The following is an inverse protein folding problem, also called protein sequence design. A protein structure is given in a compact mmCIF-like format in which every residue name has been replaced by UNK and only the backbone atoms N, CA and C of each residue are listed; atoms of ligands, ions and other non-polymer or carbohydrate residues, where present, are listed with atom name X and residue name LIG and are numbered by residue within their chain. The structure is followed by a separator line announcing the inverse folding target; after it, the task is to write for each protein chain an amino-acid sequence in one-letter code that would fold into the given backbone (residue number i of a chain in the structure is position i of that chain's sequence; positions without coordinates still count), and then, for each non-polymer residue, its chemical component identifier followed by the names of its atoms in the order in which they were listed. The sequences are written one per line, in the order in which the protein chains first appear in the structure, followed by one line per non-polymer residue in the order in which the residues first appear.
data_IF_126944625305
#
_entry.id   IF_126944625305
#
_cell.length_a   1.000
_cell.length_b   1.000
_cell.length_c   1.000
_cell.angle_alpha   90.00
_cell.angle_beta   90.00
_cell.angle_gamma   90.00
#
_symmetry.space_group_name_H-M   'P 1'
#
loop_
_entity.id
_entity.type
_entity.pdbx_description
1 polymer ?
#
# COMPACT_ATOMS: atom_id res chain seq x y z
N UNK A 1 -0.17 -33.72 12.01
CA UNK A 1 -1.40 -33.82 11.12
C UNK A 1 -1.68 -32.25 10.87
N UNK A 2 -2.26 -32.06 9.62
CA UNK A 2 -1.78 -30.35 8.95
C UNK A 2 -3.10 -30.24 8.95
N UNK A 3 -3.98 -29.53 9.96
CA UNK A 3 -5.38 -28.68 10.35
C UNK A 3 -5.81 -27.60 9.31
N UNK A 4 -6.17 -28.29 8.36
CA UNK A 4 -7.00 -27.33 7.35
C UNK A 4 -8.61 -26.39 7.63
N UNK A 5 -8.30 -25.47 7.65
CA UNK A 5 -10.20 -24.65 7.45
C UNK A 5 -10.10 -25.12 5.90
N UNK A 6 -11.44 -24.97 5.56
CA UNK A 6 -12.46 -25.17 4.67
C UNK A 6 -12.07 -25.00 3.53
N UNK A 7 -11.83 -25.58 2.35
CA UNK A 7 -11.48 -25.71 1.30
C UNK A 7 -9.45 -25.32 1.12
N UNK A 8 -9.25 -26.03 1.86
CA UNK A 8 -7.75 -26.41 1.62
C UNK A 8 -6.78 -25.25 2.02
N UNK A 9 -7.22 -24.25 2.99
CA UNK A 9 -6.39 -23.01 3.48
C UNK A 9 -5.85 -23.68 4.95
N UNK A 10 -4.66 -23.14 5.28
CA UNK A 10 -3.97 -23.60 6.54
C UNK A 10 -5.08 -22.82 7.71
N UNK A 11 -5.45 -23.35 8.89
CA UNK A 11 -6.24 -22.97 10.01
C UNK A 11 -5.72 -21.41 10.77
N UNK A 12 -5.90 -20.64 10.66
CA UNK A 12 -4.86 -19.23 11.35
C UNK A 12 -5.62 -19.46 12.65
N UNK A 13 -4.57 -18.94 13.72
CA UNK A 13 -4.02 -19.25 15.28
C UNK A 13 -3.97 -17.49 15.40
N UNK A 14 -4.46 -17.20 16.49
CA UNK A 14 -4.31 -16.30 17.60
C UNK A 14 -2.93 -16.57 18.35
N UNK A 15 -1.84 -15.76 18.69
CA UNK A 15 -0.55 -15.85 19.20
C UNK A 15 -1.16 -15.33 20.32
N UNK A 16 -0.80 -15.98 21.72
CA UNK A 16 -0.96 -15.13 23.14
C UNK A 16 0.30 -15.73 23.77
N UNK A 17 1.62 -14.50 23.26
CA UNK A 17 2.45 -14.38 23.62
C UNK A 17 3.76 -13.18 24.03
N UNK A 18 4.66 -13.09 24.93
CA UNK A 18 4.80 -11.20 25.26
C UNK A 18 5.80 -11.44 24.12
N UNK A 19 6.86 -12.45 23.89
CA UNK A 19 8.09 -12.44 22.92
C UNK A 19 7.31 -12.22 21.86
N UNK A 20 6.10 -13.12 21.01
CA UNK A 20 5.56 -12.84 19.70
C UNK A 20 4.65 -11.17 19.76
N UNK A 21 4.46 -11.01 20.49
CA UNK A 21 3.70 -9.78 20.25
C UNK A 21 4.51 -8.66 20.23
N UNK A 22 5.70 -8.18 21.03
CA UNK A 22 6.75 -7.56 20.92
C UNK A 22 7.60 -7.61 19.43
N UNK A 23 7.52 -8.53 18.66
CA UNK A 23 7.66 -8.38 17.25
C UNK A 23 6.55 -8.30 16.56
N UNK A 24 5.16 -7.82 17.42
CA UNK A 24 4.12 -7.43 16.40
C UNK A 24 3.60 -8.68 15.59
N UNK A 25 3.74 -9.57 16.07
CA UNK A 25 3.41 -11.09 15.26
C UNK A 25 2.30 -11.58 16.40
N UNK A 26 0.47 -11.17 15.52
CA UNK A 26 -0.94 -11.77 16.01
C UNK A 26 -1.14 -13.17 15.49
N UNK A 27 -1.28 -13.53 14.24
CA UNK A 27 -1.90 -14.35 14.08
C UNK A 27 -0.28 -15.29 13.08
N UNK A 28 -0.91 -16.82 13.15
CA UNK A 28 0.18 -17.97 12.61
C UNK A 28 -0.82 -18.31 11.94
N UNK A 29 -0.45 -19.80 11.19
CA UNK A 29 -0.80 -20.51 10.56
C UNK A 29 0.74 -21.92 11.23
N UNK A 30 0.42 -23.10 11.55
CA UNK A 30 1.32 -24.58 11.34
C UNK A 30 1.76 -24.64 9.69
N UNK A 31 2.94 -24.33 9.45
CA UNK A 31 3.80 -24.19 8.19
C UNK A 31 4.00 -25.70 7.81
N UNK A 32 4.81 -26.62 8.73
CA UNK A 32 4.92 -27.76 8.83
C UNK A 32 4.32 -29.07 9.82
N UNK A 33 4.50 -29.76 10.30
CA UNK A 33 4.27 -30.95 10.93
C UNK A 33 4.20 -30.64 12.54
N UNK A 34 3.48 -31.07 13.42
CA UNK A 34 3.40 -31.34 14.94
C UNK A 34 3.91 -32.31 14.88
N UNK A 35 4.81 -32.52 15.90
CA UNK A 35 5.38 -33.93 16.18
C UNK A 35 5.64 -33.59 17.94
N UNK A 36 4.91 -34.36 18.48
CA UNK A 36 5.22 -34.88 19.80
C UNK A 36 5.64 -35.99 20.39
N UNK A 37 7.02 -36.63 21.56
CA UNK A 37 6.91 -36.99 22.36
C UNK A 37 7.37 -36.93 23.61
N UNK A 38 7.18 -37.92 24.60
CA UNK A 38 7.38 -38.28 25.66
C UNK A 38 8.98 -38.10 26.18
N UNK A 39 8.76 -37.10 27.02
CA UNK A 39 10.49 -36.35 27.94
C UNK A 39 10.43 -37.77 28.62
N UNK A 40 12.10 -37.88 28.02
CA UNK A 40 12.62 -39.44 28.90
C UNK A 40 12.57 -39.32 30.14
N UNK A 41 12.34 -38.34 31.27
CA UNK A 41 12.81 -37.70 32.79
C UNK A 41 11.37 -37.70 33.58
N UNK A 42 10.40 -36.55 32.64
CA UNK A 42 9.49 -36.36 32.90
C UNK A 42 8.51 -36.69 32.34
N UNK A 43 7.26 -36.45 33.28
CA UNK A 43 5.78 -36.61 32.91
C UNK A 43 5.05 -35.92 32.10
N UNK A 44 5.87 -35.13 31.11
CA UNK A 44 5.23 -34.14 30.20
C UNK A 44 5.79 -34.63 28.89
N UNK A 45 4.86 -33.99 27.87
CA UNK A 45 4.95 -33.99 25.86
C UNK A 45 6.23 -32.95 26.00
N UNK A 46 7.07 -33.28 24.90
CA UNK A 46 7.62 -32.11 24.50
C UNK A 46 6.75 -32.24 22.87
N UNK A 47 6.44 -31.00 22.53
CA UNK A 47 6.07 -30.77 21.76
C UNK A 47 6.60 -29.88 20.61
N UNK A 48 7.01 -30.10 18.90
CA UNK A 48 7.58 -29.68 18.47
C UNK A 48 6.87 -28.69 17.31
N UNK A 49 7.30 -27.77 16.69
CA UNK A 49 5.99 -27.27 15.44
C UNK A 49 7.09 -26.24 15.38
N UNK A 50 6.79 -25.77 13.68
CA UNK A 50 6.81 -24.37 13.23
C UNK A 50 5.78 -23.56 12.74
N UNK A 51 5.64 -22.33 13.10
CA UNK A 51 4.98 -21.06 12.38
C UNK A 51 4.73 -20.29 11.68
N UNK A 52 4.31 -20.39 10.66
CA UNK A 52 4.28 -19.07 9.41
C UNK A 52 3.54 -17.74 10.31
N UNK A 53 3.90 -16.79 10.24
CA UNK A 53 3.19 -15.24 10.51
C UNK A 53 1.86 -15.13 9.03
N UNK A 54 0.76 -14.60 9.15
CA UNK A 54 -0.31 -14.25 8.13
C UNK A 54 -0.21 -12.90 8.59
N UNK A 55 -0.60 -12.39 9.18
CA UNK A 55 -0.93 -11.43 8.86
C UNK A 55 -0.11 -9.98 10.21
N UNK A 56 1.16 -9.32 9.44
CA UNK A 56 1.94 -8.57 10.54
C UNK A 56 1.10 -7.37 10.30
N UNK A 57 1.61 -6.14 11.36
CA UNK A 57 1.30 -5.00 11.06
C UNK A 57 1.77 -4.13 10.41
N UNK A 58 2.97 -4.07 9.84
CA UNK A 58 3.46 -3.21 8.89
C UNK A 58 3.17 -3.51 7.52
N UNK A 59 2.54 -5.13 7.23
CA UNK A 59 1.49 -5.76 6.13
C UNK A 59 0.37 -4.68 6.35
N UNK A 60 -0.03 -4.73 6.72
CA UNK A 60 -1.40 -3.83 7.17
C UNK A 60 -1.35 -2.34 7.33
N UNK A 61 -0.08 -1.86 7.38
CA UNK A 61 0.27 -0.56 7.10
C UNK A 61 0.35 0.15 5.55
N UNK A 62 1.23 -0.86 5.37
CA UNK A 62 1.22 -1.19 3.78
C UNK A 62 0.19 -0.82 3.05
N UNK A 63 -0.78 -1.84 3.28
CA UNK A 63 -2.36 -1.96 2.58
C UNK A 63 -3.07 -0.49 2.70
N UNK A 64 -2.73 -0.13 3.90
CA UNK A 64 -3.48 1.07 4.26
C UNK A 64 -2.80 2.50 3.58
N UNK A 65 -1.57 2.69 3.37
CA UNK A 65 -1.56 3.27 2.22
C UNK A 65 -2.14 3.76 0.98
N UNK A 66 -3.02 4.56 0.97
CA UNK A 66 -3.76 4.84 -0.72
C UNK A 66 -2.78 5.00 -1.50
N UNK A 67 -3.25 4.31 -2.30
CA UNK A 67 -2.12 4.32 -3.74
C UNK A 67 -2.10 5.67 -4.21
N UNK A 68 -0.74 6.21 -4.34
CA UNK A 68 -1.49 7.92 -4.62
C UNK A 68 -2.47 7.91 -5.94
N UNK A 69 -2.91 8.34 -5.82
CA UNK A 69 -4.20 8.63 -6.88
C UNK A 69 -3.44 8.84 -8.34
N UNK A 70 -3.44 8.05 -9.11
CA UNK A 70 -3.07 8.15 -10.85
C UNK A 70 -3.54 9.67 -11.26
N UNK A 71 -3.52 10.55 -11.80
CA UNK A 71 -4.10 11.81 -11.89
C UNK A 71 -3.90 11.21 -13.50
N UNK A 72 -4.64 10.95 -14.01
CA UNK A 72 -4.93 11.13 -15.68
C UNK A 72 -4.65 12.33 -16.54
N UNK A 73 -3.69 12.48 -16.82
CA UNK A 73 -3.58 13.77 -17.42
C UNK A 73 -4.12 13.46 -19.16
N UNK A 74 -5.30 14.08 -18.98
CA UNK A 74 -6.07 14.29 -20.41
C UNK A 74 -5.14 15.15 -20.99
N UNK A 75 -4.63 15.19 -22.57
CA UNK A 75 -3.84 15.57 -23.48
C UNK A 75 -5.01 16.63 -23.46
N UNK A 76 -4.84 17.92 -24.10
CA UNK A 76 -5.81 18.88 -24.55
C UNK A 76 -5.50 19.07 -25.89
N UNK A 77 -5.99 17.84 -26.32
CA UNK A 77 -6.12 17.78 -28.19
C UNK A 77 -6.93 19.44 -29.18
N UNK A 78 -6.45 20.11 -28.96
CA UNK A 78 -7.28 21.34 -29.77
C UNK A 78 -7.40 20.09 -31.14
N UNK A 79 -8.39 20.20 -31.54
CA UNK A 79 -8.89 19.60 -33.03
C UNK A 79 -9.12 20.90 -33.65
N UNK A 80 -7.99 20.98 -34.77
CA UNK A 80 -7.61 22.20 -35.92
C UNK A 80 -8.77 22.24 -36.78
N UNK A 81 -9.96 22.98 -36.41
CA UNK A 81 -10.89 23.54 -37.13
C UNK A 81 -10.75 25.10 -37.44
N UNK A 82 -10.30 25.59 -38.30
CA UNK A 82 -9.46 26.88 -38.36
C UNK A 82 -11.18 27.32 -38.99
N UNK A 83 -11.17 28.61 -38.13
CA UNK A 83 -12.31 29.52 -38.75
C UNK A 83 -12.01 30.69 -37.75
N UNK A 84 -11.62 31.71 -38.23
CA UNK A 84 -12.37 33.31 -37.34
C UNK A 84 -11.84 33.96 -35.92
N UNK A 85 -10.88 35.20 -36.49
CA UNK A 85 -10.91 36.13 -35.93
C UNK A 85 -11.06 36.83 -34.82
N UNK A 86 -10.87 36.81 -33.28
CA UNK A 86 -10.58 38.37 -32.67
C UNK A 86 -11.91 38.67 -31.72
N UNK A 87 -11.28 38.30 -30.78
CA UNK A 87 -12.42 39.59 -29.61
C UNK A 87 -11.68 38.92 -27.97
N UNK A 88 -10.93 39.55 -27.65
CA UNK A 88 -10.13 39.39 -26.03
C UNK A 88 -11.56 39.87 -25.34
N UNK A 89 -11.42 38.46 -24.33
CA UNK A 89 -12.26 38.69 -23.19
C UNK A 89 -11.47 38.12 -21.91
N UNK A 90 -10.96 39.10 -20.74
CA UNK A 90 -9.83 38.64 -20.11
C UNK A 90 -9.94 37.46 -19.37
N UNK A 91 -8.94 36.46 -19.12
CA UNK A 91 -9.01 35.02 -18.72
C UNK A 91 -8.63 35.57 -17.00
N UNK A 92 -9.22 35.46 -16.35
CA UNK A 92 -8.73 35.32 -14.76
C UNK A 92 -7.69 34.60 -14.47
N UNK A 93 -6.53 35.06 -14.91
CA UNK A 93 -5.39 34.60 -14.82
C UNK A 93 -5.00 34.09 -13.15
N UNK A 94 -5.22 32.85 -13.05
CA UNK A 94 -4.94 32.61 -11.64
C UNK A 94 -3.70 33.08 -10.99
N UNK A 95 -3.30 32.70 -9.93
CA UNK A 95 -2.21 33.36 -9.27
C UNK A 95 -0.74 32.97 -10.08
N UNK A 96 -0.59 32.07 -10.18
CA UNK A 96 0.50 31.47 -11.09
C UNK A 96 1.11 31.98 -12.39
N UNK A 97 -0.43 31.99 -13.23
CA UNK A 97 -0.61 32.09 -14.82
C UNK A 97 0.04 34.06 -14.46
N UNK A 98 -0.30 34.76 -13.37
CA UNK A 98 -0.17 35.60 -13.51
C UNK A 98 1.68 36.09 -13.23
N UNK A 99 2.22 35.01 -12.80
CA UNK A 99 3.66 35.29 -12.81
C UNK A 99 4.12 35.01 -13.63
N UNK A 100 3.17 34.02 -14.64
CA UNK A 100 4.19 33.35 -15.73
C UNK A 100 4.17 34.63 -16.97
N UNK A 101 2.64 35.32 -16.71
CA UNK A 101 2.79 36.27 -17.79
C UNK A 101 3.81 37.97 -17.73
N UNK A 102 4.38 37.71 -15.70
CA UNK A 102 5.42 38.84 -15.73
C UNK A 102 6.50 38.66 -15.96
N UNK A 103 6.58 37.62 -16.14
CA UNK A 103 8.06 36.80 -16.37
C UNK A 103 8.18 36.71 -18.06
N UNK A 104 7.46 36.24 -18.60
CA UNK A 104 7.47 36.57 -19.87
C UNK A 104 7.29 38.03 -20.94
N UNK A 105 6.63 38.94 -19.87
CA UNK A 105 6.97 40.27 -20.57
C UNK A 105 8.21 40.88 -20.08
N UNK A 106 8.61 40.47 -18.91
CA UNK A 106 10.08 40.87 -18.70
C UNK A 106 11.40 40.28 -19.44
N UNK A 107 11.00 39.40 -19.86
CA UNK A 107 11.34 38.65 -20.84
C UNK A 107 11.75 38.95 -22.81
N UNK A 108 10.19 39.20 -23.28
CA UNK A 108 9.66 39.81 -24.09
C UNK A 108 10.23 41.68 -24.20
N UNK A 109 10.71 42.45 -23.05
CA UNK A 109 10.93 43.18 -22.71
C UNK A 109 12.72 43.81 -23.21
N UNK A 110 12.88 43.60 -24.70
CA UNK A 110 14.07 44.31 -25.13
C UNK A 110 13.65 44.83 -26.27
N UNK A 111 14.10 46.03 -26.96
CA UNK A 111 13.78 46.82 -27.44
C UNK A 111 14.34 46.38 -29.27
#
# INVERSE_FOLDING_TARGET
AEATAGGGQLQTYRIVNDTAKAFGIRQVTFSDGVSAREDDTLAQWIVQFTLSEKLSNPEKAENRRAGNGVTSQSAPGDGVAGSGSGSGAAEELTGFEAVLKKVDSYLGGTP
#
